data_IF_923556520207
#
_entry.id   IF_923556520207
#
_cell.length_a   1.000
_cell.length_b   1.000
_cell.length_c   1.000
_cell.angle_alpha   90.00
_cell.angle_beta   90.00
_cell.angle_gamma   90.00
#
_symmetry.space_group_name_H-M   'P 1'
#
loop_
_entity.id
_entity.type
_entity.pdbx_description
1 polymer ?
#
# COMPACT_ATOMS: atom_id res chain seq x y z
N UNK A 1 2.46 -22.01 3.81
CA UNK A 1 0.72 -22.46 4.36
C UNK A 1 -0.03 -22.23 3.07
N UNK A 2 -0.79 -23.41 2.85
CA UNK A 2 -1.18 -23.69 2.11
C UNK A 2 -2.97 -22.88 1.45
N UNK A 3 -3.31 -22.01 2.29
CA UNK A 3 -4.17 -20.90 2.80
C UNK A 3 -4.58 -20.03 3.62
N UNK A 4 -5.36 -19.41 4.23
CA UNK A 4 -4.99 -18.33 5.12
C UNK A 4 -5.68 -17.36 4.66
N UNK A 5 -6.84 -17.04 6.07
CA UNK A 5 -7.66 -15.91 5.78
C UNK A 5 -6.76 -14.84 6.87
N UNK A 6 -6.82 -13.24 6.40
CA UNK A 6 -6.14 -12.26 6.84
C UNK A 6 -7.32 -11.39 6.78
N UNK A 7 -7.36 -10.23 8.05
CA UNK A 7 -8.53 -9.14 8.03
C UNK A 7 -6.66 -7.99 8.16
N UNK A 8 -7.07 -7.00 6.92
CA UNK A 8 -5.97 -6.04 6.93
C UNK A 8 -6.00 -5.94 7.81
N UNK A 9 -6.39 -4.84 9.14
CA UNK A 9 -6.00 -4.12 10.00
C UNK A 9 -5.32 -4.90 11.38
N UNK A 10 -5.33 -6.23 11.47
CA UNK A 10 -4.56 -7.32 11.96
C UNK A 10 -3.74 -7.90 11.28
N UNK A 11 -3.57 -7.95 10.04
CA UNK A 11 -2.28 -7.64 9.33
C UNK A 11 -0.78 -6.83 9.20
N UNK A 12 -2.00 -5.46 10.35
CA UNK A 12 -0.67 -4.52 10.69
C UNK A 12 0.37 -4.81 11.44
N UNK A 13 0.46 -5.89 12.17
CA UNK A 13 1.55 -5.91 13.34
C UNK A 13 2.30 -7.49 12.84
N UNK A 14 3.20 -7.59 12.50
CA UNK A 14 4.58 -8.77 12.58
C UNK A 14 4.12 -10.19 11.97
N UNK A 15 3.12 -10.12 10.79
CA UNK A 15 3.21 -11.51 10.02
C UNK A 15 4.61 -11.49 9.19
N UNK A 16 5.06 -12.28 8.42
CA UNK A 16 5.87 -12.36 7.77
C UNK A 16 5.32 -13.67 6.91
N UNK A 17 5.03 -12.71 5.64
CA UNK A 17 3.90 -14.01 4.66
C UNK A 17 4.91 -14.14 3.53
N UNK A 18 6.20 -13.53 3.04
CA UNK A 18 7.04 -13.40 1.95
C UNK A 18 7.73 -14.75 1.81
N UNK A 19 7.89 -15.71 2.67
CA UNK A 19 8.32 -16.80 2.91
C UNK A 19 7.03 -18.21 2.32
N UNK A 20 6.05 -17.71 2.34
CA UNK A 20 5.10 -18.98 2.45
C UNK A 20 4.14 -18.79 1.28
N UNK A 21 3.60 -17.42 0.74
CA UNK A 21 2.59 -17.34 -0.53
C UNK A 21 3.56 -15.85 -1.20
N UNK A 22 2.67 -15.72 -2.47
CA UNK A 22 3.29 -14.95 -3.40
C UNK A 22 1.83 -14.50 -3.90
N UNK A 23 0.75 -14.92 -3.79
CA UNK A 23 -0.41 -14.85 -4.33
C UNK A 23 -1.51 -14.54 -3.21
N UNK A 24 -1.84 -13.06 -3.11
CA UNK A 24 -3.32 -12.35 -2.56
C UNK A 24 -4.50 -12.24 -2.92
N UNK A 25 -5.39 -12.22 -2.40
CA UNK A 25 -6.80 -12.16 -3.20
C UNK A 25 -7.92 -11.36 -2.19
N UNK A 26 -7.83 -10.30 -2.48
CA UNK A 26 -8.81 -9.49 -2.05
C UNK A 26 -10.49 -10.01 -2.01
N UNK A 27 -10.86 -10.58 -1.29
CA UNK A 27 -12.44 -10.98 -1.01
C UNK A 27 -13.19 -9.73 -0.96
N UNK A 28 -12.89 -8.61 -0.31
CA UNK A 28 -13.44 -7.58 -0.11
C UNK A 28 -12.62 -6.10 0.57
N UNK A 29 -12.36 -4.93 -0.46
CA UNK A 29 -11.54 -4.02 -0.11
C UNK A 29 -11.72 -3.09 0.91
N UNK A 30 -10.65 -2.50 1.18
CA UNK A 30 -10.94 -1.78 2.36
C UNK A 30 -10.90 -0.13 1.61
N UNK A 31 -11.61 1.01 1.88
CA UNK A 31 -11.58 2.04 1.94
C UNK A 31 -10.26 2.72 2.24
N UNK A 32 -9.18 2.56 3.60
CA UNK A 32 -7.96 3.09 3.56
C UNK A 32 -6.68 2.12 3.11
N UNK A 33 -6.23 3.42 2.16
CA UNK A 33 -4.85 3.35 1.08
C UNK A 33 -3.87 2.84 1.77
N UNK A 34 -3.71 3.21 3.42
CA UNK A 34 -2.32 2.42 4.05
C UNK A 34 -2.50 1.46 4.50
N UNK A 35 -3.96 0.99 4.94
CA UNK A 35 -4.07 -0.42 5.41
C UNK A 35 -3.90 -1.53 3.82
N UNK A 36 -4.82 -0.90 3.06
CA UNK A 36 -4.43 -1.60 1.49
C UNK A 36 -2.41 -1.94 1.60
N UNK A 37 -2.19 -0.80 1.21
CA UNK A 37 -0.60 -0.94 0.91
C UNK A 37 0.63 -1.64 2.11
N UNK A 38 -0.42 -1.66 3.45
CA UNK A 38 0.61 -2.22 4.36
C UNK A 38 0.62 -3.46 3.99
N UNK A 39 -0.82 -3.95 4.13
CA UNK A 39 -1.52 -5.53 3.67
C UNK A 39 -0.66 -6.25 2.66
N UNK A 40 -0.68 -5.45 1.65
CA UNK A 40 0.02 -5.85 0.45
C UNK A 40 1.88 -5.71 0.62
N UNK A 41 2.56 -4.95 1.54
CA UNK A 41 3.19 -5.04 1.74
C UNK A 41 4.00 -5.81 2.61
N UNK A 42 3.20 -6.44 3.25
CA UNK A 42 3.41 -8.22 3.95
C UNK A 42 4.01 -8.87 2.64
N UNK A 43 3.44 -9.27 1.32
CA UNK A 43 3.53 -10.42 0.57
C UNK A 43 4.68 -9.87 -0.20
N UNK A 44 4.48 -8.65 -0.59
CA UNK A 44 5.37 -7.80 -1.71
C UNK A 44 7.15 -7.29 -0.65
N UNK A 45 7.55 -7.96 -0.29
CA UNK A 45 8.93 -7.49 0.51
C UNK A 45 10.29 -8.26 0.11
N UNK A 46 11.21 -7.13 0.49
CA UNK A 46 12.71 -7.89 0.87
C UNK A 46 12.80 -9.38 1.27
N UNK A 47 12.99 -10.19 0.21
CA UNK A 47 13.58 -11.34 0.43
C UNK A 47 12.31 -12.46 -0.41
N UNK A 48 11.20 -11.50 -0.68
CA UNK A 48 10.54 -12.53 -1.67
C UNK A 48 11.35 -13.20 -2.68
N UNK A 49 11.02 -14.33 -3.28
CA UNK A 49 11.71 -14.71 -4.39
C UNK A 49 11.04 -14.94 -5.88
N UNK A 50 9.50 -15.00 -5.44
CA UNK A 50 8.34 -15.55 -6.54
C UNK A 50 7.90 -13.84 -7.09
N UNK A 51 7.26 -14.00 -8.00
CA UNK A 51 6.37 -12.87 -7.84
C UNK A 51 5.11 -12.97 -8.18
N UNK A 52 5.02 -11.41 -7.23
CA UNK A 52 3.96 -11.42 -6.22
C UNK A 52 2.32 -10.87 -6.85
N UNK A 53 1.56 -11.62 -6.80
CA UNK A 53 0.13 -11.24 -7.59
C UNK A 53 -1.28 -10.64 -6.37
N UNK A 54 -1.45 -10.16 -7.09
CA UNK A 54 -2.36 -9.74 -6.22
C UNK A 54 -3.81 -9.43 -7.01
N UNK A 55 -5.30 -9.89 -6.40
CA UNK A 55 -6.28 -10.12 -7.55
C UNK A 55 -6.98 -9.76 -6.61
N UNK A 56 -8.01 -8.95 -7.04
CA UNK A 56 -9.19 -8.14 -6.82
C UNK A 56 -10.59 -8.82 -7.22
N UNK A 57 -11.45 -9.62 -6.20
CA UNK A 57 -13.00 -9.85 -6.41
C UNK A 57 -13.51 -8.82 -6.24
N UNK A 58 -13.67 -8.21 -7.61
CA UNK A 58 -15.15 -7.12 -7.65
C UNK A 58 -16.27 -7.37 -8.31
N UNK A 59 -17.40 -7.26 -7.87
CA UNK A 59 -18.74 -7.25 -8.70
C UNK A 59 -19.26 -6.15 -9.47
N UNK A 60 -19.52 -6.42 -10.47
CA UNK A 60 -20.07 -5.23 -11.54
C UNK A 60 -21.00 -4.34 -10.97
N UNK A 61 -20.68 -3.46 -11.44
CA UNK A 61 -22.17 -1.98 -11.20
C UNK A 61 -22.82 -2.43 -9.32
N UNK A 62 -21.63 -2.68 -8.52
CA UNK A 62 -21.55 -2.80 -7.36
C UNK A 62 -20.33 -1.17 -6.35
N UNK A 63 -20.74 -0.65 -5.45
CA UNK A 63 -19.62 -0.35 -5.28
C UNK A 63 -18.32 -0.52 -4.61
N UNK A 64 -18.29 -1.91 -5.18
CA UNK A 64 -16.50 -2.51 -5.20
C UNK A 64 -15.76 -1.42 -6.07
N UNK A 65 -16.52 -1.20 -7.15
CA UNK A 65 -16.14 -0.72 -8.22
C UNK A 65 -15.45 1.25 -7.73
N UNK A 66 -16.32 1.96 -7.06
CA UNK A 66 -16.55 2.79 -6.48
C UNK A 66 -15.34 3.23 -5.28
N UNK A 67 -14.95 2.15 -4.40
CA UNK A 67 -13.66 1.67 -3.37
C UNK A 67 -12.40 1.81 -4.65
N UNK A 68 -12.48 0.44 -5.56
CA UNK A 68 -11.10 0.50 -6.33
C UNK A 68 -10.48 2.13 -6.81
N UNK A 69 -11.47 3.08 -7.60
CA UNK A 69 -11.56 3.98 -8.09
C UNK A 69 -11.10 5.10 -6.66
N UNK A 70 -11.35 4.73 -5.42
CA UNK A 70 -11.65 6.03 -4.25
C UNK A 70 -9.82 5.60 -4.17
N UNK A 71 -9.30 4.42 -3.67
CA UNK A 71 -8.01 3.96 -3.88
C UNK A 71 -6.96 4.66 -4.59
N UNK A 72 -7.34 4.08 -5.95
CA UNK A 72 -6.21 4.55 -6.77
C UNK A 72 -6.33 6.51 -6.86
N UNK A 73 -7.62 6.78 -6.64
CA UNK A 73 -7.23 8.49 -6.37
C UNK A 73 -6.66 8.80 -5.23
N UNK A 74 -6.90 8.13 -3.80
CA UNK A 74 -6.41 8.26 -2.98
C UNK A 74 -4.47 8.00 -3.11
N UNK A 75 -4.08 6.91 -3.89
CA UNK A 75 -2.87 6.95 -4.45
C UNK A 75 -2.31 8.28 -5.27
N UNK A 76 -2.82 8.55 -6.22
CA UNK A 76 -2.29 9.65 -6.80
C UNK A 76 -2.13 10.48 -6.23
N UNK A 77 -2.97 11.10 -5.07
CA UNK A 77 -3.19 12.16 -4.77
C UNK A 77 -1.98 12.45 -3.56
N UNK A 78 -1.89 11.09 -2.76
CA UNK A 78 -0.60 11.24 -1.90
C UNK A 78 0.38 10.82 -2.29
N UNK A 79 1.00 10.26 -3.55
CA UNK A 79 2.00 10.07 -4.32
C UNK A 79 2.43 12.02 -4.94
N UNK A 80 1.30 12.47 -5.07
CA UNK A 80 1.42 13.57 -5.49
C UNK A 80 2.25 14.83 -4.57
N UNK A 81 2.00 14.86 -3.26
CA UNK A 81 1.93 15.70 -2.12
C UNK A 81 3.56 15.31 -1.91
N UNK A 82 4.06 14.27 -1.80
CA UNK A 82 5.36 13.29 -1.08
C UNK A 82 6.16 14.14 -2.52
N UNK A 83 5.69 14.13 -3.58
CA UNK A 83 6.73 14.56 -4.47
C UNK A 83 6.86 16.16 -3.96
N UNK A 84 5.80 16.81 -4.00
CA UNK A 84 5.55 18.31 -3.87
C UNK A 84 6.67 18.95 -2.72
N UNK A 85 6.73 17.92 -1.70
CA UNK A 85 7.47 18.61 -0.70
C UNK A 85 8.66 17.71 -0.76
N UNK A 86 9.11 16.82 -1.38
CA UNK A 86 10.47 16.34 -1.82
C UNK A 86 11.30 17.42 -2.72
N UNK A 87 10.09 17.90 -3.42
CA UNK A 87 10.80 19.33 -4.41
C UNK A 87 11.00 20.10 -3.51
N UNK A 88 10.27 20.82 -2.70
CA UNK A 88 10.39 22.02 -2.08
C UNK A 88 11.90 22.16 -0.96
N UNK A 89 11.70 20.40 -0.18
CA UNK A 89 13.80 20.16 0.51
C UNK A 89 14.59 20.58 -0.16
N UNK A 90 14.31 19.90 -1.85
CA UNK A 90 15.37 19.97 -2.72
C UNK A 90 15.80 21.54 -3.57
N UNK A 91 14.99 22.18 -3.72
CA UNK A 91 14.79 23.22 -4.06
C UNK A 91 15.45 24.41 -2.88
N UNK A 92 15.07 24.43 -1.59
CA UNK A 92 15.39 25.34 -0.92
C UNK A 92 17.22 25.32 -0.35
N UNK A 93 17.70 25.98 -0.08
CA UNK A 93 18.68 26.27 0.61
C UNK A 93 18.75 26.06 1.93
N UNK A 94 19.62 24.94 2.76
CA UNK A 94 19.52 25.30 3.78
C UNK A 94 20.16 26.38 4.85
N UNK A 95 19.25 27.52 5.36
CA UNK A 95 19.60 28.58 5.67
C UNK A 95 20.83 28.03 6.88
N UNK A 96 21.64 28.22 6.49
CA UNK A 96 22.48 28.37 7.78
C UNK A 96 22.06 28.76 8.92
N UNK A 97 22.42 28.33 10.15
CA UNK A 97 22.06 28.97 11.66
C UNK A 97 22.73 30.09 11.78
N UNK A 98 22.31 31.01 11.55
CA UNK A 98 22.71 32.46 11.67
C UNK A 98 23.31 32.27 13.21
N UNK A 99 24.57 31.94 13.85
CA UNK A 99 24.79 31.78 14.91
C UNK A 99 26.19 32.25 14.97
N UNK A 100 26.95 33.57 14.68
CA UNK A 100 27.44 34.45 15.25
C UNK A 100 27.52 36.39 14.98
#
# INVERSE_FOLDING_TARGET
ISLGLIHPASAGHGLNLQQGGHLLVWFSLTWSLELYQQTNARLYRQGQTQPVTITHLATQNTLDQAVLKALETKNTTQAALIDAVTTELTTTPRKEPSCM
#
